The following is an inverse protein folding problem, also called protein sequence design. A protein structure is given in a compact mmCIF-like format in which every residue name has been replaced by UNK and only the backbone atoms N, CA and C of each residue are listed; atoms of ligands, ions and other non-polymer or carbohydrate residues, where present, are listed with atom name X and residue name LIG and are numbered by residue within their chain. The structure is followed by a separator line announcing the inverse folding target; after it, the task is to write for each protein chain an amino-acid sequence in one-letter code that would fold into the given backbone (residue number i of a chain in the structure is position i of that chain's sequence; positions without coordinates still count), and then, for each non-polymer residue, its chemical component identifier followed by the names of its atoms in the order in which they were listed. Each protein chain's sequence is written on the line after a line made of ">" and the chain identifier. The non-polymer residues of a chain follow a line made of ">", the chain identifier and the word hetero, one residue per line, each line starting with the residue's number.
data_IF_641320414150
#
_entry.id   IF_641320414150
#
_cell.length_a   1.000
_cell.length_b   1.000
_cell.length_c   1.000
_cell.angle_alpha   90.00
_cell.angle_beta   90.00
_cell.angle_gamma   90.00
#
_symmetry.space_group_name_H-M   'P 1'
#
loop_
_entity.id
_entity.type
_entity.pdbx_description
1 polymer ?
#
# COMPACT_ATOMS: atom_id res chain seq x y z
N UNK A 1 -28.74 55.35 0.92
CA UNK A 1 -29.99 54.99 0.77
C UNK A 1 -30.06 54.45 -0.63
N UNK A 2 -30.42 55.25 -1.69
CA UNK A 2 -30.68 55.08 -2.74
C UNK A 2 -29.98 54.04 -3.69
N UNK A 3 -28.80 54.04 -3.47
CA UNK A 3 -27.67 52.75 -3.72
C UNK A 3 -28.70 51.37 -3.50
N UNK A 4 -28.18 51.12 -2.33
CA UNK A 4 -29.00 49.97 -1.41
C UNK A 4 -30.18 49.26 -2.37
N UNK A 5 -31.07 50.30 -2.10
CA UNK A 5 -32.48 50.18 -2.49
C UNK A 5 -32.08 50.02 -3.96
N UNK A 6 -31.94 50.42 -4.65
CA UNK A 6 -31.41 49.84 -6.55
C UNK A 6 -31.17 48.60 -6.68
N UNK A 7 -29.57 48.07 -5.20
CA UNK A 7 -29.51 46.93 -5.53
C UNK A 7 -30.67 45.95 -5.18
N UNK A 8 -31.09 46.36 -4.24
CA UNK A 8 -32.29 45.55 -3.65
C UNK A 8 -33.35 45.61 -4.65
N UNK A 9 -33.97 46.09 -5.60
CA UNK A 9 -35.14 46.11 -6.84
C UNK A 9 -34.07 45.33 -7.66
N UNK A 10 -33.36 45.36 -8.37
CA UNK A 10 -31.91 44.50 -8.53
C UNK A 10 -32.01 42.98 -8.63
N UNK A 11 -32.27 42.66 -7.46
CA UNK A 11 -31.80 41.61 -7.25
C UNK A 11 -33.22 40.60 -7.16
N UNK A 12 -34.71 41.61 -6.74
CA UNK A 12 -35.65 41.08 -6.87
C UNK A 12 -35.98 40.68 -7.88
N UNK A 13 -35.83 41.70 -8.85
CA UNK A 13 -36.12 41.35 -10.43
C UNK A 13 -35.37 40.52 -11.21
N UNK A 14 -34.18 40.29 -10.81
CA UNK A 14 -33.22 38.90 -11.28
C UNK A 14 -33.13 38.25 -10.29
N UNK A 15 -34.12 37.59 -9.52
CA UNK A 15 -33.68 36.45 -8.48
C UNK A 15 -33.31 35.14 -8.84
N UNK A 16 -34.04 34.83 -10.29
CA UNK A 16 -32.84 33.52 -10.72
C UNK A 16 -31.29 33.69 -11.31
N UNK A 17 -31.20 34.87 -11.55
CA UNK A 17 -29.58 35.75 -12.16
C UNK A 17 -28.68 35.94 -10.96
N UNK A 18 -29.58 36.08 -9.65
CA UNK A 18 -29.02 36.50 -8.57
C UNK A 18 -28.29 35.79 -8.09
N UNK A 19 -29.32 34.52 -7.54
CA UNK A 19 -28.99 33.41 -7.00
C UNK A 19 -28.48 32.33 -7.84
N UNK A 20 -28.10 32.17 -8.89
CA UNK A 20 -26.99 31.22 -9.88
C UNK A 20 -25.30 32.14 -9.60
N UNK A 21 -25.61 33.41 -9.63
CA UNK A 21 -24.49 34.53 -9.07
C UNK A 21 -23.98 33.84 -7.93
N UNK A 22 -24.79 34.13 -6.99
CA UNK A 22 -24.46 33.46 -5.40
C UNK A 22 -24.09 32.26 -5.25
N UNK A 23 -24.74 30.95 -5.93
CA UNK A 23 -24.14 29.86 -5.77
C UNK A 23 -22.59 30.08 -6.38
N UNK A 24 -22.78 30.28 -7.44
CA UNK A 24 -21.31 30.22 -8.08
C UNK A 24 -20.00 30.33 -7.45
N UNK A 25 -20.19 32.23 -6.96
CA UNK A 25 -20.05 32.72 -6.04
C UNK A 25 -19.04 32.03 -4.96
N UNK A 26 -20.21 31.59 -4.23
CA UNK A 26 -19.92 30.48 -3.17
C UNK A 26 -19.13 29.34 -3.32
N UNK A 27 -19.51 28.53 -4.50
CA UNK A 27 -18.89 27.73 -4.67
C UNK A 27 -17.21 27.79 -5.52
N UNK A 28 -17.07 28.55 -5.87
CA UNK A 28 -15.68 29.59 -6.46
C UNK A 28 -14.88 30.06 -5.20
N UNK A 29 -15.97 30.35 -4.10
CA UNK A 29 -14.96 31.09 -3.03
C UNK A 29 -14.76 29.81 -2.34
N UNK A 30 -15.33 28.44 -2.05
CA UNK A 30 -14.87 27.07 -1.49
C UNK A 30 -13.39 26.30 -1.80
N UNK A 31 -13.77 26.79 -3.33
CA UNK A 31 -12.81 26.22 -4.10
C UNK A 31 -11.75 26.96 -4.59
N UNK A 32 -11.59 27.95 -3.75
CA UNK A 32 -10.10 28.89 -3.58
C UNK A 32 -9.85 28.62 -2.82
N UNK A 33 -10.56 28.63 -1.46
CA UNK A 33 -10.06 28.23 -0.38
C UNK A 33 -9.73 27.12 0.08
N UNK A 34 -10.42 26.30 -0.65
CA UNK A 34 -9.46 24.90 -0.54
C UNK A 34 -8.46 25.01 -0.90
N UNK A 35 -7.76 25.13 -2.29
CA UNK A 35 -6.58 25.53 -3.08
C UNK A 35 -5.53 26.38 -2.06
N UNK A 36 -6.06 27.78 -1.33
CA UNK A 36 -5.24 27.87 -0.59
C UNK A 36 -5.00 27.05 0.53
N UNK A 37 -5.89 26.39 1.41
CA UNK A 37 -5.43 25.26 2.36
C UNK A 37 -4.26 24.20 1.91
N UNK A 38 -4.44 23.85 1.10
CA UNK A 38 -3.65 23.06 -0.05
C UNK A 38 -2.23 23.03 -0.25
N UNK A 39 -2.06 24.61 -0.29
CA UNK A 39 -0.76 25.69 -0.43
C UNK A 39 -0.49 25.52 0.86
N UNK A 40 -0.86 26.20 1.91
CA UNK A 40 -0.26 26.51 3.16
C UNK A 40 0.10 24.80 3.56
N UNK A 41 -0.32 23.75 3.53
CA UNK A 41 -0.17 22.49 4.08
C UNK A 41 1.36 21.96 3.00
N UNK A 42 1.47 22.21 2.05
CA UNK A 42 2.52 22.44 1.15
C UNK A 42 3.13 22.99 1.50
N UNK A 43 3.60 24.30 2.13
CA UNK A 43 4.33 25.15 2.76
C UNK A 43 4.61 24.87 4.18
N UNK A 44 3.92 24.33 4.63
CA UNK A 44 4.56 23.67 6.23
C UNK A 44 5.23 22.32 6.05
N UNK A 45 4.68 21.64 5.32
CA UNK A 45 5.71 20.59 4.65
C UNK A 45 6.61 20.69 4.64
N UNK A 46 6.73 21.63 3.68
CA UNK A 46 8.52 22.21 3.19
C UNK A 46 9.30 22.72 3.64
N UNK A 47 8.42 23.71 5.15
CA UNK A 47 9.41 24.12 5.88
C UNK A 47 9.84 22.86 7.13
N UNK A 48 9.18 21.82 7.54
CA UNK A 48 10.10 20.66 7.93
C UNK A 48 10.68 20.04 7.33
N UNK A 49 10.37 19.33 6.02
CA UNK A 49 11.59 18.40 5.58
C UNK A 49 12.85 19.72 5.42
N UNK A 50 12.66 20.88 5.11
CA UNK A 50 14.11 21.46 5.39
C UNK A 50 14.75 21.83 6.76
N UNK A 51 14.03 21.57 7.47
CA UNK A 51 14.61 21.15 8.86
C UNK A 51 15.75 20.12 8.92
N UNK A 52 15.37 18.96 8.35
CA UNK A 52 15.92 17.32 8.04
C UNK A 52 17.46 17.84 6.80
N UNK A 53 16.93 18.80 5.85
CA UNK A 53 18.17 19.05 5.08
C UNK A 53 19.15 19.96 5.70
N UNK A 54 18.57 20.78 6.61
CA UNK A 54 19.55 21.61 7.34
C UNK A 54 20.18 21.06 8.25
N UNK A 55 20.58 19.84 8.56
CA UNK A 55 21.27 18.66 9.70
C UNK A 55 22.48 18.29 9.30
N UNK A 56 23.36 18.22 9.91
CA UNK A 56 24.54 18.44 9.81
C UNK A 56 25.24 16.81 9.58
N UNK A 57 26.08 17.11 8.57
CA UNK A 57 26.63 15.68 8.10
C UNK A 57 27.79 15.76 8.44
N UNK A 58 28.86 14.48 8.67
CA UNK A 58 30.04 14.13 8.92
C UNK A 58 30.61 14.35 7.45
N UNK A 59 31.69 14.51 7.10
CA UNK A 59 32.45 14.33 5.87
C UNK A 59 32.46 13.51 5.25
N UNK A 60 32.76 12.20 6.02
CA UNK A 60 32.79 10.72 5.81
C UNK A 60 31.79 10.03 5.65
N UNK A 61 30.59 10.62 6.00
CA UNK A 61 29.17 10.13 6.30
C UNK A 61 28.56 10.10 5.12
N UNK A 62 27.99 9.17 3.95
CA UNK A 62 26.85 9.37 2.50
C UNK A 62 25.70 9.55 2.68
N UNK A 63 25.52 10.82 1.72
CA UNK A 63 23.79 10.70 1.68
C UNK A 63 23.40 9.50 1.53
N UNK A 64 21.83 9.75 2.17
CA UNK A 64 21.02 8.58 2.27
C UNK A 64 20.72 8.54 0.70
N UNK A 65 20.43 7.35 0.44
CA UNK A 65 20.06 7.17 -1.18
C UNK A 65 18.76 6.75 -1.40
N UNK A 66 17.87 7.38 -1.96
CA UNK A 66 16.22 6.97 -1.87
C UNK A 66 16.27 6.86 -3.68
N UNK A 67 16.16 5.20 -4.21
CA UNK A 67 15.39 5.39 -4.79
C UNK A 67 14.05 5.05 -5.21
N UNK A 68 12.80 6.15 -6.08
CA UNK A 68 11.57 6.42 -5.88
C UNK A 68 11.01 5.77 -7.63
N UNK A 69 9.96 4.90 -7.00
CA UNK A 69 9.35 3.49 -8.02
C UNK A 69 7.61 4.80 -8.19
N UNK A 70 7.49 5.63 -9.59
CA UNK A 70 6.62 6.04 -9.59
C UNK A 70 5.58 5.51 -10.72
N UNK A 71 4.47 5.57 -10.54
CA UNK A 71 3.34 4.69 -11.32
C UNK A 71 2.76 6.06 -11.86
N UNK A 72 2.92 6.71 -13.07
CA UNK A 72 2.25 7.58 -13.58
C UNK A 72 0.86 7.50 -14.13
N UNK A 73 0.30 5.86 -14.55
CA UNK A 73 -0.77 5.90 -14.71
C UNK A 73 -1.73 5.65 -13.67
N UNK A 74 -0.98 5.75 -12.46
CA UNK A 74 -2.39 5.56 -11.34
C UNK A 74 -2.82 6.95 -11.19
N UNK A 75 -3.97 7.00 -10.70
CA UNK A 75 -5.18 7.98 -9.94
C UNK A 75 -5.82 8.57 -11.64
N UNK A 76 -6.07 7.32 -12.60
CA UNK A 76 -6.47 8.38 -13.59
C UNK A 76 -5.42 9.20 -14.51
N UNK A 77 -4.10 8.84 -14.39
CA UNK A 77 -3.36 9.63 -14.88
C UNK A 77 -3.01 10.83 -14.16
N UNK A 78 -3.44 10.92 -13.05
CA UNK A 78 -3.03 12.30 -11.87
C UNK A 78 -2.14 11.83 -11.23
N UNK A 79 -1.50 10.82 -10.99
CA UNK A 79 -0.24 10.70 -10.18
C UNK A 79 1.20 11.33 -10.25
N UNK A 80 1.72 11.07 -11.33
CA UNK A 80 2.55 12.39 -11.91
C UNK A 80 2.72 13.83 -11.29
N UNK A 81 1.35 14.47 -11.79
CA UNK A 81 1.24 15.53 -11.33
C UNK A 81 1.28 15.91 -9.91
N UNK A 82 0.95 14.92 -8.62
CA UNK A 82 0.53 14.98 -7.29
C UNK A 82 1.49 14.61 -6.90
N UNK A 83 2.56 13.77 -7.15
CA UNK A 83 3.63 13.40 -6.94
C UNK A 83 4.79 14.38 -6.78
N UNK A 84 4.64 15.20 -8.23
CA UNK A 84 5.45 16.10 -8.56
C UNK A 84 5.42 17.64 -7.74
N UNK A 85 3.94 17.78 -7.40
CA UNK A 85 3.54 19.17 -6.09
C UNK A 85 3.50 18.44 -5.12
N UNK A 86 3.36 17.54 -4.38
CA UNK A 86 3.23 17.37 -3.30
C UNK A 86 4.61 16.67 -2.66
N UNK A 87 5.09 15.99 -3.29
CA UNK A 87 6.23 15.16 -2.47
C UNK A 87 7.77 15.31 -2.89
N UNK A 88 8.24 15.41 -4.09
CA UNK A 88 8.94 16.00 -4.74
C UNK A 88 9.80 16.98 -4.49
N UNK A 89 9.07 18.51 -3.93
CA UNK A 89 9.50 19.02 -3.11
C UNK A 89 10.41 19.14 -1.77
N UNK A 90 9.52 17.90 -0.94
CA UNK A 90 10.05 17.55 0.44
C UNK A 90 11.15 16.10 0.30
N UNK A 91 11.38 15.48 -0.29
CA UNK A 91 12.23 14.52 -0.68
C UNK A 91 13.79 15.04 -0.89
N UNK A 92 13.64 16.35 -2.00
CA UNK A 92 14.55 17.28 -2.76
C UNK A 92 15.19 18.01 -1.28
N UNK A 93 14.50 18.72 -0.16
CA UNK A 93 14.32 19.75 0.23
C UNK A 93 14.71 18.93 2.11
N UNK A 94 14.60 17.62 2.02
CA UNK A 94 15.55 16.47 2.93
C UNK A 94 16.90 16.16 2.74
N UNK A 95 17.80 17.17 1.47
CA UNK A 95 19.29 16.52 1.32
C UNK A 95 19.50 15.20 1.14
N UNK A 96 18.59 14.47 0.31
CA UNK A 96 19.05 12.90 0.22
C UNK A 96 19.13 12.55 -1.16
N UNK A 97 19.60 11.83 -1.45
CA UNK A 97 20.19 11.35 -3.32
C UNK A 97 19.02 10.71 -3.81
N UNK A 98 17.96 11.24 -4.58
CA UNK A 98 16.46 10.81 -4.99
C UNK A 98 16.46 10.78 -6.52
N UNK A 99 16.73 8.94 -6.54
CA UNK A 99 16.34 8.85 -8.05
C UNK A 99 15.20 8.16 -8.47
N UNK A 100 14.89 8.74 -9.38
CA UNK A 100 12.82 8.64 -9.74
C UNK A 100 13.15 8.05 -10.85
N UNK A 101 12.17 6.59 -10.93
CA UNK A 101 12.31 5.97 -12.30
C UNK A 101 10.35 5.62 -12.02
N UNK A 102 10.35 5.79 -13.23
CA UNK A 102 8.61 6.01 -13.32
C UNK A 102 8.26 4.49 -14.27
N UNK A 103 7.28 3.88 -14.00
CA UNK A 103 6.68 2.49 -14.74
C UNK A 103 6.18 3.09 -15.75
N UNK A 104 6.44 2.22 -17.16
CA UNK A 104 5.36 2.31 -18.06
C UNK A 104 4.01 1.51 -18.22
N UNK A 105 4.35 0.22 -18.34
CA UNK A 105 3.38 -0.98 -17.82
C UNK A 105 3.45 -1.65 -16.40
N UNK A 106 2.51 -2.26 -16.49
CA UNK A 106 2.02 -3.49 -15.79
C UNK A 106 3.22 -4.58 -15.36
N UNK A 107 3.80 -4.74 -14.61
CA UNK A 107 5.10 -5.52 -14.09
C UNK A 107 6.41 -4.96 -14.49
N UNK A 108 6.58 -4.17 -15.16
CA UNK A 108 7.69 -3.54 -15.36
C UNK A 108 8.31 -2.87 -14.14
N UNK A 109 7.54 -2.63 -12.98
CA UNK A 109 8.13 -2.25 -11.30
C UNK A 109 8.99 -3.94 -10.97
N UNK A 110 8.43 -4.64 -11.14
CA UNK A 110 8.74 -6.16 -10.78
C UNK A 110 10.34 -6.71 -11.11
N UNK A 111 10.29 -6.59 -13.07
CA UNK A 111 11.39 -6.81 -13.11
C UNK A 111 12.09 -5.61 -12.80
N UNK A 112 11.90 -4.64 -12.71
CA UNK A 112 12.89 -3.71 -12.00
C UNK A 112 13.65 -3.58 -11.18
N UNK A 113 12.98 -4.30 -9.82
CA UNK A 113 13.39 -5.04 -8.56
C UNK A 113 13.65 -6.09 -8.65
N UNK A 114 14.26 -6.88 -9.45
CA UNK A 114 14.53 -7.73 -9.67
C UNK A 114 16.68 -7.77 -10.03
N UNK A 115 16.46 -6.57 -10.97
CA UNK A 115 17.77 -6.25 -11.39
C UNK A 115 18.21 -4.82 -10.43
N UNK A 116 17.52 -4.10 -9.73
CA UNK A 116 17.94 -3.21 -8.84
C UNK A 116 19.01 -3.37 -7.89
N UNK A 117 20.17 -2.17 -7.94
CA UNK A 117 21.11 -2.56 -7.00
C UNK A 117 20.46 -2.11 -5.27
N UNK A 118 21.50 -2.44 -4.27
CA UNK A 118 21.25 -2.19 -2.68
C UNK A 118 21.16 -0.66 -2.66
N UNK A 119 19.97 -0.12 -2.23
CA UNK A 119 19.84 1.57 -1.81
C UNK A 119 19.08 1.24 -0.51
N UNK A 120 19.57 2.34 0.38
CA UNK A 120 19.10 2.70 1.89
C UNK A 120 17.87 2.76 2.13
N UNK A 121 17.13 3.24 0.70
CA UNK A 121 15.55 3.21 0.81
C UNK A 121 14.91 3.26 -0.61
N UNK A 122 13.61 2.17 -0.27
CA UNK A 122 12.87 2.35 -1.45
C UNK A 122 11.65 3.21 -1.35
N UNK A 123 11.42 3.62 -1.99
CA UNK A 123 9.97 4.63 -2.17
C UNK A 123 8.89 4.07 -3.27
N UNK A 124 7.66 3.51 -2.64
CA UNK A 124 6.76 3.72 -3.92
C UNK A 124 5.88 4.52 -3.35
N UNK A 125 5.57 5.42 -5.05
CA UNK A 125 4.56 6.63 -5.19
C UNK A 125 3.57 5.66 -6.05
N UNK A 126 2.52 5.09 -5.76
CA UNK A 126 1.25 4.35 -6.74
C UNK A 126 -0.52 4.37 -5.86
N UNK A 127 -0.82 2.87 -6.25
CA UNK A 127 -1.79 2.81 -5.72
C UNK A 127 -1.48 1.16 -5.01
N UNK A 128 -1.64 0.42 -4.29
CA UNK A 128 -1.67 -1.01 -3.85
C UNK A 128 -1.21 -1.65 -4.80
N UNK A 129 -1.59 -1.65 -6.10
CA UNK A 129 -0.75 -2.94 -7.49
C UNK A 129 0.17 -2.38 -7.49
N UNK A 130 0.66 -1.54 -7.42
CA UNK A 130 2.31 -0.94 -7.94
C UNK A 130 3.04 -1.29 -6.85
N UNK A 131 2.62 -1.44 -5.15
CA UNK A 131 3.24 -1.48 -4.28
C UNK A 131 3.19 -3.33 -3.85
N UNK A 132 2.52 -4.00 -4.50
CA UNK A 132 2.41 -5.40 -4.68
C UNK A 132 3.73 -5.75 -5.99
N UNK A 133 3.64 -4.85 -7.03
CA UNK A 133 5.05 -5.48 -8.14
C UNK A 133 6.03 -5.55 -7.51
N UNK A 134 6.23 -4.29 -6.69
CA UNK A 134 7.70 -3.89 -6.03
C UNK A 134 7.93 -5.14 -4.97
N UNK A 135 7.08 -5.71 -4.14
CA UNK A 135 7.35 -6.50 -2.83
C UNK A 135 7.39 -7.52 -3.30
N UNK A 136 6.44 -8.35 -4.90
CA UNK A 136 6.96 -9.43 -5.46
C UNK A 136 8.27 -9.70 -6.07
N UNK A 137 8.73 -8.73 -6.31
CA UNK A 137 10.15 -8.35 -7.27
C UNK A 137 11.05 -8.70 -6.47
N UNK A 138 11.16 -7.94 -4.98
CA UNK A 138 11.94 -7.56 -4.27
C UNK A 138 12.17 -9.50 -3.53
N UNK A 139 10.95 -10.15 -3.32
CA UNK A 139 10.85 -10.90 -2.25
C UNK A 139 11.14 -12.33 -3.69
N UNK A 140 11.14 -12.12 -4.66
CA UNK A 140 11.46 -13.19 -5.64
C UNK A 140 13.24 -13.15 -5.86
N UNK A 141 13.53 -12.26 -5.72
CA UNK A 141 15.55 -12.47 -5.39
C UNK A 141 15.94 -13.28 -4.80
N UNK A 142 17.07 -13.65 -5.33
CA UNK A 142 17.93 -15.10 -4.28
C UNK A 142 18.47 -14.45 -2.96
N UNK A 143 18.80 -12.86 -3.08
CA UNK A 143 19.46 -12.05 -2.07
C UNK A 143 18.36 -11.47 -1.35
N UNK A 144 17.21 -11.69 -1.07
CA UNK A 144 15.93 -11.54 -0.41
C UNK A 144 16.24 -11.13 0.86
N UNK A 145 16.93 -11.67 1.84
CA UNK A 145 17.20 -11.87 2.85
C UNK A 145 18.08 -10.58 3.68
N UNK A 146 18.81 -10.09 2.19
CA UNK A 146 19.47 -8.66 2.33
C UNK A 146 18.39 -6.91 2.23
N UNK A 147 17.50 -7.59 1.27
CA UNK A 147 16.26 -6.67 0.51
C UNK A 147 15.31 -6.35 1.81
N UNK A 148 14.84 -7.63 2.38
CA UNK A 148 13.93 -7.45 3.29
C UNK A 148 14.32 -6.31 4.40
N UNK A 149 15.71 -6.14 4.87
CA UNK A 149 16.09 -5.71 5.87
C UNK A 149 16.11 -3.54 5.20
N UNK A 150 15.82 -3.27 3.77
CA UNK A 150 15.96 -1.90 3.14
C UNK A 150 14.41 -1.55 3.32
N UNK A 151 14.39 -0.62 4.11
CA UNK A 151 13.27 -0.13 4.46
C UNK A 151 12.26 0.71 3.32
N UNK A 152 10.91 0.02 3.22
CA UNK A 152 9.93 0.72 1.93
C UNK A 152 9.44 1.67 2.58
N UNK A 153 9.03 3.06 1.86
CA UNK A 153 8.79 3.66 2.07
C UNK A 153 7.49 4.04 1.13
N UNK A 154 6.10 4.28 1.76
CA UNK A 154 4.67 4.11 0.38
C UNK A 154 4.16 5.80 -0.08
N UNK A 155 4.25 5.83 -0.51
CA UNK A 155 3.57 7.44 -1.50
C UNK A 155 2.04 7.14 -1.81
N UNK A 156 1.20 7.40 -1.49
CA UNK A 156 -0.19 6.81 -1.33
C UNK A 156 -0.68 7.64 -2.30
N UNK A 157 -0.86 7.48 -3.75
CA UNK A 157 -1.59 8.22 -5.22
C UNK A 157 -2.65 7.65 -5.56
N UNK A 158 -2.76 6.08 -5.38
CA UNK A 158 -3.96 5.72 -6.04
C UNK A 158 -5.26 6.63 -5.27
N UNK A 159 -6.74 5.82 -6.00
CA UNK A 159 -7.88 6.48 -5.89
C UNK A 159 -8.24 6.24 -4.43
N UNK A 160 -7.62 4.35 -3.62
CA UNK A 160 -7.69 4.12 -2.60
C UNK A 160 -6.58 3.09 -2.61
N UNK A 161 -5.87 3.54 -0.95
CA UNK A 161 -5.29 2.73 -0.94
C UNK A 161 -5.12 1.82 0.39
N UNK A 162 -5.52 0.56 0.40
CA UNK A 162 -6.04 0.28 1.88
C UNK A 162 -4.73 -0.03 2.83
N UNK A 163 -3.31 0.14 2.69
CA UNK A 163 -2.33 -0.13 3.85
C UNK A 163 -2.21 1.47 4.29
N UNK A 164 -2.64 2.43 3.16
CA UNK A 164 -2.30 3.32 3.90
C UNK A 164 -3.19 3.73 5.10
N UNK A 165 -4.38 3.86 5.22
CA UNK A 165 -5.45 3.63 6.58
C UNK A 165 -5.06 2.81 7.50
N UNK A 166 -3.65 1.99 7.17
CA UNK A 166 -3.43 0.84 8.20
C UNK A 166 -2.48 1.95 8.84
N UNK A 167 -1.46 2.56 8.20
CA UNK A 167 0.22 3.25 8.15
C UNK A 167 0.36 4.90 8.30
N UNK A 168 -1.28 5.17 7.92
CA UNK A 168 -1.05 6.63 8.68
C UNK A 168 -2.41 7.15 9.03
N UNK A 169 -2.39 8.69 9.56
CA UNK A 169 -3.57 8.36 10.14
C UNK A 169 -4.43 8.91 8.85
N UNK A 170 -6.21 8.68 8.80
CA UNK A 170 -6.98 8.92 7.69
C UNK A 170 -6.94 10.43 7.92
N UNK A 171 -7.28 11.38 6.75
CA UNK A 171 -7.09 12.48 6.41
C UNK A 171 -8.28 12.65 4.81
N UNK A 172 -9.43 13.35 4.64
CA UNK A 172 -10.15 13.88 3.60
C UNK A 172 -9.06 14.36 2.91
N UNK A 173 -8.26 15.06 3.20
CA UNK A 173 -7.51 15.86 2.19
C UNK A 173 -6.31 14.39 0.99
N UNK A 174 -6.48 14.80 -0.17
CA UNK A 174 -5.68 13.91 -0.47
C UNK A 174 -4.16 14.54 -0.28
N UNK A 175 -4.18 16.07 -0.55
CA UNK A 175 -2.66 16.80 -0.41
C UNK A 175 -2.16 15.86 1.21
N UNK A 176 -2.60 16.47 1.85
CA UNK A 176 -2.36 16.32 3.26
C UNK A 176 -1.79 14.64 3.45
N UNK A 177 -2.82 13.76 3.14
CA UNK A 177 -1.93 12.06 3.24
C UNK A 177 -0.73 12.14 2.36
N UNK A 178 -0.60 12.51 1.18
CA UNK A 178 0.77 12.50 0.81
C UNK A 178 1.91 13.58 1.27
N UNK A 179 1.40 14.48 1.55
CA UNK A 179 2.54 15.08 2.29
C UNK A 179 3.41 14.82 4.02
N UNK A 180 2.01 13.97 4.59
CA UNK A 180 1.98 12.95 5.83
C UNK A 180 3.14 11.91 5.75
N UNK A 181 2.33 11.17 4.46
CA UNK A 181 3.04 9.99 4.34
C UNK A 181 4.60 10.38 4.01
N UNK A 182 5.02 11.12 3.26
CA UNK A 182 6.56 11.52 2.77
C UNK A 182 7.29 11.89 3.73
N UNK A 183 6.29 12.31 4.81
CA UNK A 183 7.29 13.57 6.06
C UNK A 183 7.57 12.22 6.82
N UNK A 184 6.42 11.35 7.42
CA UNK A 184 6.99 10.05 7.56
C UNK A 184 8.14 9.46 7.42
N UNK A 185 8.35 9.27 6.10
CA UNK A 185 9.28 8.37 5.40
C UNK A 185 10.82 9.11 5.61
N UNK A 186 10.50 10.50 6.23
CA UNK A 186 11.70 11.25 6.62
C UNK A 186 12.25 11.34 7.66
N UNK A 187 11.32 11.17 8.77
CA UNK A 187 11.18 10.43 10.42
C UNK A 187 11.63 9.47 10.28
N UNK A 188 11.67 8.86 9.66
CA UNK A 188 12.45 7.30 9.26
C UNK A 188 11.80 6.09 10.34
N UNK A 189 10.62 6.26 10.87
CA UNK A 189 9.82 5.26 11.95
C UNK A 189 9.78 4.09 10.75
N UNK A 190 10.34 3.08 11.51
CA UNK A 190 9.66 2.18 10.55
C UNK A 190 9.34 0.89 11.19
N UNK A 191 8.50 0.52 10.23
CA UNK A 191 7.12 -0.76 10.95
C UNK A 191 7.61 -1.98 10.25
N UNK A 192 7.49 -3.24 11.13
CA UNK A 192 7.39 -4.57 10.43
C UNK A 192 5.89 -4.94 9.84
N UNK A 193 5.97 -4.91 8.56
CA UNK A 193 5.01 -5.65 7.77
C UNK A 193 4.70 -6.99 7.38
N UNK A 194 3.98 -8.15 7.60
CA UNK A 194 3.58 -9.81 7.38
C UNK A 194 3.45 -9.62 5.82
N UNK A 195 4.00 -10.67 5.22
CA UNK A 195 3.94 -10.75 3.53
C UNK A 195 3.38 -12.21 3.32
N UNK A 196 2.18 -12.46 2.47
CA UNK A 196 1.54 -13.18 2.32
C UNK A 196 2.62 -14.20 1.20
N UNK A 197 2.65 -14.99 0.68
CA UNK A 197 3.55 -15.72 -0.04
C UNK A 197 2.38 -16.75 -1.57
N UNK A 198 2.02 -16.45 -2.13
CA UNK A 198 0.91 -17.19 -3.12
C UNK A 198 1.55 -17.92 -4.21
N UNK A 199 2.15 -19.54 -4.12
CA UNK A 199 2.50 -20.31 -5.07
C UNK A 199 1.19 -20.72 -5.53
N UNK A 200 0.90 -20.23 -7.38
CA UNK A 200 0.50 -21.21 -8.24
C UNK A 200 1.90 -22.58 -8.52
N UNK A 201 0.43 -23.60 -8.73
CA UNK A 201 1.36 -24.79 -9.88
C UNK A 201 2.93 -25.15 -10.39
N UNK A 202 2.57 -23.68 -11.41
CA UNK A 202 3.53 -23.59 -12.24
C UNK A 202 3.85 -22.32 -12.78
N UNK A 203 3.51 -21.48 -11.73
CA UNK A 203 3.69 -19.97 -11.53
C UNK A 203 4.57 -19.92 -10.57
N UNK A 204 5.38 -18.66 -10.96
CA UNK A 204 6.81 -18.15 -9.97
C UNK A 204 5.48 -17.50 -8.89
N UNK A 205 6.16 -17.93 -7.92
CA UNK A 205 5.28 -17.21 -6.68
C UNK A 205 5.08 -15.56 -6.62
N UNK A 206 3.89 -15.04 -6.23
CA UNK A 206 3.66 -14.03 -6.10
C UNK A 206 3.42 -13.64 -4.56
N UNK A 207 3.80 -12.10 -4.14
CA UNK A 207 3.25 -12.01 -2.62
C UNK A 207 2.74 -10.95 -2.42
N UNK A 208 1.86 -10.90 -1.11
CA UNK A 208 0.91 -9.79 -1.24
C UNK A 208 0.88 -9.43 0.03
N UNK A 209 0.49 -8.01 0.75
CA UNK A 209 0.37 -7.35 1.52
C UNK A 209 -1.06 -7.26 2.33
N UNK A 210 -2.11 -7.51 1.63
CA UNK A 210 -3.28 -7.07 2.53
C UNK A 210 -3.92 -8.40 2.18
N UNK A 211 -3.95 -9.36 1.31
CA UNK A 211 -4.89 -10.04 0.72
C UNK A 211 -5.20 -10.54 -0.78
N UNK A 212 -5.76 -11.74 -0.58
CA UNK A 212 -6.23 -12.36 -2.18
C UNK A 212 -7.92 -12.37 -1.65
N UNK A 213 -8.76 -11.70 -3.00
CA UNK A 213 -9.64 -11.72 -2.57
C UNK A 213 -10.61 -12.20 -3.84
N UNK A 214 -11.30 -13.67 -3.61
CA UNK A 214 -12.20 -14.63 -4.86
C UNK A 214 -13.74 -14.24 -5.09
N UNK A 215 -14.79 -14.50 -5.60
CA UNK A 215 -15.79 -14.26 -5.47
C UNK A 215 -16.88 -13.38 -5.99
N UNK A 216 -17.80 -12.80 -5.84
CA UNK A 216 -19.03 -11.99 -6.86
C UNK A 216 -18.61 -10.42 -6.92
N UNK A 217 -18.16 -10.20 -5.00
CA UNK A 217 -18.14 -8.94 -5.31
C UNK A 217 -16.74 -8.36 -6.15
N UNK A 218 -16.08 -9.41 -5.72
CA UNK A 218 -14.67 -9.14 -6.86
C UNK A 218 -14.44 -8.88 -8.47
N UNK A 219 -15.43 -9.99 -8.88
CA UNK A 219 -16.04 -10.29 -10.08
C UNK A 219 -16.50 -8.41 -10.31
N UNK A 220 -17.96 -7.98 -9.61
CA UNK A 220 -18.59 -6.81 -9.62
C UNK A 220 -17.67 -5.66 -9.26
N UNK A 221 -16.75 -5.87 -8.79
CA UNK A 221 -15.56 -4.37 -8.34
C UNK A 221 -14.53 -4.17 -10.13
N UNK A 222 -14.27 -5.27 -10.73
CA UNK A 222 -13.54 -5.28 -11.99
C UNK A 222 -14.55 -4.61 -13.25
N UNK A 223 -16.19 -4.69 -13.00
CA UNK A 223 -16.88 -3.97 -13.64
C UNK A 223 -17.42 -2.89 -13.83
N UNK A 224 -17.16 -2.57 -12.25
CA UNK A 224 -17.21 -1.08 -11.60
C UNK A 224 -17.08 -0.04 -12.89
N UNK A 225 -15.87 0.17 -13.26
CA UNK A 225 -15.21 1.17 -14.05
C UNK A 225 -15.84 0.87 -15.85
N UNK A 226 -16.36 0.44 -16.01
CA UNK A 226 -17.43 -0.15 -17.34
C UNK A 226 -18.92 0.77 -16.88
N UNK A 227 -19.12 0.85 -15.57
CA UNK A 227 -20.35 1.76 -15.45
C UNK A 227 -20.03 3.29 -15.46
N UNK A 228 -18.60 4.15 -16.18
CA UNK A 228 -18.64 5.33 -15.80
C UNK A 228 -19.50 6.32 -15.72
N UNK A 229 -20.51 6.32 -16.75
CA UNK A 229 -21.29 7.17 -17.29
C UNK A 229 -23.09 6.97 -16.01
N UNK A 230 -22.86 6.09 -15.20
CA UNK A 230 -23.89 6.02 -14.12
C UNK A 230 -23.38 7.20 -12.97
N UNK A 231 -22.38 7.70 -12.57
CA UNK A 231 -22.09 8.62 -11.73
C UNK A 231 -21.78 7.56 -10.01
N UNK A 232 -22.51 8.54 -9.49
CA UNK A 232 -22.22 7.75 -8.08
C UNK A 232 -23.17 6.74 -7.69
N UNK A 233 -23.73 6.22 -8.75
CA UNK A 233 -24.82 5.61 -8.92
C UNK A 233 -23.93 3.72 -9.64
N UNK A 234 -23.15 4.21 -10.39
CA UNK A 234 -21.68 3.51 -10.94
C UNK A 234 -21.72 1.99 -10.00
N UNK A 235 -21.76 1.88 -8.54
CA UNK A 235 -21.37 0.68 -7.76
C UNK A 235 -22.67 -0.28 -7.23
N UNK A 236 -23.51 0.74 -7.01
CA UNK A 236 -24.90 0.02 -6.82
C UNK A 236 -25.54 -0.70 -8.45
N UNK A 237 -25.55 0.39 -8.83
CA UNK A 237 -25.94 -0.19 -10.59
C UNK A 237 -24.82 -1.42 -10.92
N UNK A 238 -23.54 -1.56 -11.01
CA UNK A 238 -22.69 -2.87 -11.36
C UNK A 238 -23.08 -3.65 -10.78
N UNK A 239 -23.29 -3.90 -9.15
CA UNK A 239 -24.25 -5.40 -8.02
C UNK A 239 -25.58 -5.57 -8.54
N UNK A 240 -26.21 -4.35 -9.10
CA UNK A 240 -27.58 -4.84 -9.49
C UNK A 240 -27.53 -5.63 -10.74
N UNK A 241 -26.56 -5.29 -11.89
CA UNK A 241 -26.37 -5.76 -13.30
C UNK A 241 -26.14 -6.88 -12.82
N UNK A 242 -25.06 -7.37 -12.06
CA UNK A 242 -24.94 -8.36 -11.47
C UNK A 242 -25.57 -9.76 -11.78
N UNK A 243 -26.35 -9.21 -10.70
CA UNK A 243 -27.94 -10.24 -10.03
C UNK A 243 -28.93 -10.41 -11.09
N UNK A 244 -28.80 -9.73 -11.87
CA UNK A 244 -29.95 -9.29 -13.30
C UNK A 244 -29.25 -10.97 -13.99
N UNK A 245 -28.20 -11.14 -14.21
CA UNK A 245 -27.16 -12.17 -14.83
C UNK A 245 -27.37 -13.56 -14.38
N UNK A 246 -26.76 -13.75 -13.13
CA UNK A 246 -27.23 -14.98 -12.43
C UNK A 246 -26.98 -14.72 -10.62
N UNK A 247 -28.06 -15.02 -10.36
CA UNK A 247 -28.30 -14.86 -8.49
C UNK A 247 -28.87 -16.76 -8.04
N UNK A 248 -28.47 -16.94 -6.97
CA UNK A 248 -26.91 -16.59 -6.38
C UNK A 248 -25.84 -17.09 -7.17
N UNK A 249 -24.65 -16.05 -6.76
CA UNK A 249 -23.67 -16.28 -7.47
C UNK A 249 -22.32 -16.93 -6.53
N UNK A 250 -22.75 -18.78 -6.12
CA UNK A 250 -22.09 -19.04 -5.24
C UNK A 250 -20.97 -19.70 -5.79
N UNK A 251 -19.85 -19.90 -5.06
CA UNK A 251 -18.93 -20.93 -5.88
C UNK A 251 -18.13 -21.73 -4.70
N UNK A 252 -18.11 -23.30 -5.13
CA UNK A 252 -17.28 -24.05 -4.32
C UNK A 252 -15.80 -24.33 -3.95
N UNK A 253 -15.35 -23.98 -3.21
CA UNK A 253 -13.78 -24.64 -2.95
C UNK A 253 -13.30 -25.03 -1.87
N UNK A 254 -12.32 -26.19 -2.03
CA UNK A 254 -11.91 -26.48 -0.70
C UNK A 254 -10.49 -26.01 -0.13
N UNK A 255 -10.68 -25.93 0.77
CA UNK A 255 -9.50 -25.34 1.69
C UNK A 255 -8.90 -25.89 2.59
N UNK A 256 -7.50 -26.36 2.75
CA UNK A 256 -6.58 -26.29 3.31
C UNK A 256 -5.69 -25.73 4.84
N UNK A 257 -6.05 -25.89 6.00
CA UNK A 257 -5.49 -24.76 6.64
C UNK A 257 -4.96 -25.98 7.83
N UNK A 258 -3.28 -24.80 8.71
CA UNK A 258 -3.00 -25.65 9.96
C UNK A 258 -3.48 -24.12 10.72
N UNK A 259 -3.70 -24.96 12.05
CA UNK A 259 -3.76 -23.89 13.21
C UNK A 259 -2.38 -22.99 13.47
N UNK A 260 -2.94 -21.40 13.85
CA UNK A 260 -2.03 -20.31 14.40
C UNK A 260 -1.01 -21.04 15.01
N UNK A 261 0.02 -20.73 15.00
CA UNK A 261 1.66 -20.72 15.25
C UNK A 261 1.63 -19.62 16.52
N UNK A 262 2.79 -20.00 17.99
CA UNK A 262 2.79 -18.72 18.68
C UNK A 262 4.40 -18.21 17.69
N UNK A 263 4.20 -16.93 17.71
CA UNK A 263 5.39 -15.92 17.14
C UNK A 263 6.31 -15.83 18.19
N UNK A 264 7.32 -16.25 17.18
CA UNK A 264 8.90 -16.09 17.91
C UNK A 264 9.06 -14.59 18.35
N UNK A 265 9.78 -14.26 19.80
CA UNK A 265 10.00 -13.51 20.05
C UNK A 265 10.45 -12.62 19.39
N UNK A 266 10.53 -11.64 19.11
CA UNK A 266 11.59 -11.03 18.26
C UNK A 266 13.04 -10.55 18.87
N UNK A 267 14.23 -11.30 18.92
CA UNK A 267 15.24 -11.03 19.40
C UNK A 267 15.82 -9.86 18.34
N UNK A 268 16.44 -9.25 18.87
CA UNK A 268 17.83 -8.39 18.34
C UNK A 268 18.62 -9.32 17.31
N UNK A 269 19.09 -9.06 16.14
CA UNK A 269 19.67 -10.08 15.37
C UNK A 269 20.50 -9.40 15.86
N UNK A 270 21.59 -10.45 16.42
CA UNK A 270 22.99 -10.09 17.15
C UNK A 270 23.39 -10.75 15.24
N UNK A 271 24.18 -10.03 14.69
CA UNK A 271 24.98 -10.54 13.69
C UNK A 271 26.03 -11.11 14.23
N UNK A 272 26.46 -12.62 14.10
CA UNK A 272 27.27 -13.36 14.60
C UNK A 272 28.73 -12.61 14.46
N UNK A 273 29.02 -12.29 15.04
CA UNK A 273 30.70 -11.93 14.61
C UNK A 273 31.84 -12.83 13.99
N UNK A 274 32.02 -12.30 13.05
CA UNK A 274 33.13 -13.24 12.00
C UNK A 274 33.97 -13.56 12.88
N UNK A 275 34.18 -15.15 13.08
CA UNK A 275 34.91 -15.48 14.01
C UNK A 275 36.45 -15.26 13.71
N UNK A 276 38.08 -15.09 14.63
CA UNK A 276 39.03 -14.84 14.17
C UNK A 276 40.00 -15.76 13.30
N UNK A 277 39.99 -15.47 12.74
CA UNK A 277 41.25 -15.83 11.48
C UNK A 277 41.56 -17.75 12.06
N UNK A 278 42.43 -17.85 13.43
CA UNK A 278 42.83 -18.95 13.64
C UNK A 278 41.66 -19.87 14.09
N UNK A 279 40.30 -19.53 14.36
CA UNK A 279 39.51 -20.43 14.98
C UNK A 279 38.55 -20.68 13.74
N UNK A 280 38.77 -20.05 12.08
CA UNK A 280 38.54 -20.76 10.91
C UNK A 280 39.67 -21.34 10.60
N UNK A 281 41.07 -21.35 10.59
CA UNK A 281 42.43 -22.23 9.97
C UNK A 281 41.59 -23.53 11.05
N UNK A 282 41.23 -23.64 12.78
CA UNK A 282 41.12 -24.20 13.52
C UNK A 282 39.76 -24.99 13.00
N UNK A 283 38.57 -24.90 12.98
CA UNK A 283 37.68 -25.36 11.98
C UNK A 283 37.33 -25.98 11.31
N UNK A 284 38.35 -25.67 10.16
CA UNK A 284 38.82 -25.88 8.97
C UNK A 284 39.29 -27.62 9.24
N UNK A 285 40.92 -27.44 9.69
CA UNK A 285 41.17 -28.33 10.43
C UNK A 285 40.60 -29.64 10.67
N UNK A 286 39.76 -29.05 11.97
CA UNK A 286 38.78 -30.17 12.68
C UNK A 286 37.73 -30.45 11.76
N UNK A 287 36.97 -29.63 10.93
CA UNK A 287 36.29 -30.39 10.43
C UNK A 287 37.17 -31.43 8.73
N UNK A 288 38.43 -31.05 8.49
CA UNK A 288 38.87 -32.31 7.63
C UNK A 288 39.34 -33.68 8.72
N UNK A 289 39.47 -33.49 9.78
CA UNK A 289 40.04 -34.52 10.78
C UNK A 289 38.53 -35.23 11.04
N UNK A 290 37.64 -34.52 11.51
CA UNK A 290 36.02 -34.75 11.50
C UNK A 290 34.86 -34.60 11.32
N UNK A 291 34.89 -35.14 9.75
CA UNK A 291 33.85 -33.91 9.46
C UNK A 291 32.52 -34.22 9.99
N UNK A 292 31.89 -32.94 9.84
CA UNK A 292 30.47 -33.17 10.76
C UNK A 292 29.45 -33.99 10.52
N UNK A 293 29.00 -35.03 11.30
CA UNK A 293 28.20 -35.94 11.15
C UNK A 293 26.79 -35.32 10.08
N UNK A 294 26.50 -35.47 9.16
CA UNK A 294 25.24 -35.34 9.04
C UNK A 294 24.18 -35.15 10.24
N UNK A 295 23.66 -34.24 10.48
CA UNK A 295 22.80 -34.27 11.69
C UNK A 295 21.13 -35.43 10.98
N UNK A 296 20.93 -36.30 11.66
CA UNK A 296 19.77 -37.18 11.10
C UNK A 296 19.04 -36.34 11.08
N UNK A 297 18.32 -36.15 10.02
CA UNK A 297 17.18 -35.45 9.45
C UNK A 297 15.93 -35.51 10.52
N UNK A 298 15.95 -34.15 11.12
CA UNK A 298 15.06 -33.97 12.49
C UNK A 298 13.34 -34.86 11.82
N UNK A 299 12.85 -35.38 12.22
CA UNK A 299 11.58 -35.95 11.72
C UNK A 299 10.80 -34.90 12.02
N UNK A 300 10.46 -34.02 11.18
CA UNK A 300 9.45 -32.87 11.42
C UNK A 300 7.94 -33.70 11.41
N UNK A 301 7.28 -33.97 12.93
CA UNK A 301 5.84 -34.19 13.19
C UNK A 301 5.40 -34.05 11.69
N UNK A 302 4.11 -35.26 11.28
CA UNK A 302 3.98 -34.29 10.43
C UNK A 302 2.59 -33.46 10.25
N UNK A 303 2.34 -32.08 9.64
CA UNK A 303 2.13 -31.24 9.97
C UNK A 303 0.33 -31.85 9.98
N UNK A 304 -0.21 -31.41 10.66
CA UNK A 304 -2.14 -31.90 10.70
C UNK A 304 -2.77 -31.08 9.91
N UNK A 305 -2.92 -31.05 8.67
CA UNK A 305 -3.98 -30.18 8.04
C UNK A 305 -5.48 -30.87 8.33
N UNK A 306 -5.51 -29.91 8.31
CA UNK A 306 -7.68 -29.51 8.42
C UNK A 306 -8.02 -29.35 6.99
N UNK A 307 -8.84 -29.94 6.50
CA UNK A 307 -9.38 -29.64 5.65
C UNK A 307 -10.64 -29.51 5.36
N UNK A 308 -11.58 -28.49 4.69
CA UNK A 308 -12.85 -27.84 4.82
C UNK A 308 -13.28 -27.63 3.31
N UNK A 309 -14.31 -28.21 2.83
CA UNK A 309 -15.71 -27.95 1.56
C UNK A 309 -16.06 -26.54 2.14
N UNK A 310 -16.34 -25.75 1.18
CA UNK A 310 -16.66 -24.33 1.34
C UNK A 310 -17.86 -23.90 0.49
N UNK A 311 -18.92 -23.50 0.50
CA UNK A 311 -19.85 -23.30 -0.44
C UNK A 311 -19.88 -21.79 -0.19
N UNK A 312 -19.52 -20.35 -0.83
CA UNK A 312 -19.31 -19.15 -0.39
C UNK A 312 -19.61 -18.19 -1.73
N UNK A 313 -19.89 -16.85 -1.71
CA UNK A 313 -20.38 -15.68 -2.35
C UNK A 313 -19.05 -15.01 -2.73
N UNK A 314 -17.82 -15.30 -1.66
CA UNK A 314 -17.18 -14.75 -1.53
C UNK A 314 -15.84 -14.81 -0.47
N UNK A 315 -14.65 -15.49 -1.05
CA UNK A 315 -13.58 -15.94 0.39
C UNK A 315 -12.81 -14.96 -0.05
N UNK A 316 -12.40 -14.47 1.23
CA UNK A 316 -10.80 -13.71 1.64
C UNK A 316 -9.75 -13.60 2.47
N UNK A 317 -8.80 -14.00 2.21
CA UNK A 317 -7.44 -14.39 2.96
C UNK A 317 -6.29 -13.44 3.00
N UNK A 318 -6.91 -12.79 4.16
CA UNK A 318 -6.08 -11.13 4.40
C UNK A 318 -5.12 -11.27 5.56
N UNK A 319 -4.16 -10.90 4.87
CA UNK A 319 -3.01 -10.43 6.97
C UNK A 319 -3.83 -9.53 7.94
N UNK A 320 -3.13 -9.58 9.06
CA UNK A 320 -3.29 -8.90 10.24
C UNK A 320 -3.41 -7.54 9.94
N UNK A 321 -2.45 -6.79 8.81
CA UNK A 321 -1.58 -5.70 8.44
C UNK A 321 -2.53 -4.36 9.16
N UNK A 322 -3.60 -4.37 9.41
CA UNK A 322 -4.70 -3.04 9.95
C UNK A 322 -4.16 -2.72 10.52
N UNK A 323 -3.34 -3.42 12.12
CA UNK A 323 -2.84 -2.52 13.01
C UNK A 323 -1.47 -3.24 13.21
N UNK A 324 -0.32 -2.53 12.70
CA UNK A 324 0.76 -3.43 12.21
C UNK A 324 1.74 -2.72 14.01
N UNK A 325 1.46 -1.80 14.70
CA UNK A 325 1.99 -1.46 16.19
C UNK A 325 1.59 -2.54 17.40
N UNK A 326 0.56 -2.67 16.71
CA UNK A 326 0.20 -4.03 18.15
C UNK A 326 0.45 -5.23 18.05
N UNK A 327 1.83 -5.83 19.31
CA UNK A 327 2.51 -6.77 19.09
C UNK A 327 1.49 -7.63 19.42
N UNK A 328 1.64 -8.81 18.61
CA UNK A 328 0.41 -9.80 18.42
C UNK A 328 0.79 -11.43 18.98
N UNK A 329 0.35 -12.30 19.61
CA UNK A 329 0.57 -13.62 20.25
C UNK A 329 1.11 -14.38 19.14
N UNK A 330 0.01 -14.64 17.78
CA UNK A 330 0.35 -15.80 16.91
C UNK A 330 0.72 -15.20 15.58
N UNK A 331 1.38 -15.81 15.02
CA UNK A 331 1.06 -15.39 13.68
C UNK A 331 0.13 -16.53 13.68
N UNK A 332 -1.02 -15.43 12.61
CA UNK A 332 -1.96 -16.05 12.05
C UNK A 332 -2.60 -15.52 10.69
N UNK A 333 -2.84 -15.89 9.45
CA UNK A 333 -3.48 -15.43 8.76
C UNK A 333 -5.30 -15.45 9.05
N UNK A 334 -6.05 -14.50 8.33
CA UNK A 334 -7.45 -14.19 8.73
C UNK A 334 -7.79 -14.71 7.58
N UNK A 335 -8.76 -15.87 7.66
CA UNK A 335 -9.93 -16.65 6.28
C UNK A 335 -10.76 -16.11 6.56
N UNK A 336 -11.67 -15.13 5.89
CA UNK A 336 -13.00 -14.34 5.95
C UNK A 336 -14.02 -15.43 4.88
N UNK A 337 -15.12 -16.10 5.28
CA UNK A 337 -15.88 -16.84 4.59
C UNK A 337 -17.35 -16.23 4.56
N UNK A 338 -17.16 -15.64 3.16
CA UNK A 338 -19.23 -14.76 2.89
C UNK A 338 -20.05 -15.72 2.95
N UNK A 339 -21.30 -16.09 3.39
CA UNK A 339 -22.22 -16.79 3.89
C UNK A 339 -22.84 -17.58 2.95
N UNK A 340 -23.42 -18.23 2.08
CA UNK A 340 -24.67 -18.03 0.96
C UNK A 340 -25.97 -17.38 1.21
N UNK A 341 -26.49 -17.20 2.64
CA UNK A 341 -27.48 -16.78 2.37
C UNK A 341 -27.60 -14.81 2.67
N UNK A 342 -27.20 -14.18 1.49
CA UNK A 342 -27.27 -12.94 1.58
C UNK A 342 -28.47 -12.86 0.71
N UNK A 343 -29.41 -11.62 0.73
CA UNK A 343 -30.35 -10.98 -0.37
C UNK A 343 -29.74 -10.15 -0.97
N UNK A 344 -30.63 -10.61 -2.28
CA UNK A 344 -30.40 -9.36 -3.39
C UNK A 344 -29.76 -8.12 -3.02
N UNK A 345 -30.95 -7.36 -2.01
CA UNK A 345 -30.72 -6.11 -1.46
C UNK A 345 -29.26 -6.18 -0.56
N UNK A 346 -29.02 -6.99 0.09
CA UNK A 346 -27.86 -6.92 1.24
C UNK A 346 -26.56 -7.14 0.27
N UNK A 347 -26.59 -8.25 -0.66
CA UNK A 347 -25.55 -7.67 -2.09
C UNK A 347 -25.26 -6.55 -2.41
N UNK A 348 -26.29 -5.25 -2.76
CA UNK A 348 -26.07 -4.38 -3.23
C UNK A 348 -26.00 -3.29 -2.32
N UNK A 349 -25.92 -3.12 -1.02
CA UNK A 349 -26.39 -2.35 -0.01
C UNK A 349 -24.81 -1.96 0.63
N UNK A 350 -24.47 -3.87 0.49
CA UNK A 350 -22.44 -4.13 1.15
C UNK A 350 -21.69 -3.28 0.07
N UNK A 351 -21.84 -3.70 -1.44
CA UNK A 351 -21.12 -3.59 -2.19
C UNK A 351 -20.78 -2.01 -2.93
#
# INVERSE_FOLDING_TARGET
>A
MARVVKVFVTLRNHWKKSTVAACALSYGGHWLYGKHCDNLLRRDACLAAREFGHQQISPQEQLKKATVILNPAACSGKANNLFEKNAVPILHLAGMEVTLVKTDYEGQAKKLMELMEQTDMLIVAGGDGTLQEVITGLLRRADHESFSKTPIGFIPLGSHNSLSESLHILSDNQVKHITSATLSILHGETVPLDVLQIKGEKEQPVFALIGLRWGAFRDVASTIKKYWYLGPLKIKAAHWFSTLREWPQVHEASVSYIAPTLRPPDLPEQKPQRPNLMYRIARRLKNDWYPPIPASPKVEEPERWDERTLSTLELSIQTQNKNPVQTRIDDSLLVCVEPDSFTVGDFITVG
#
